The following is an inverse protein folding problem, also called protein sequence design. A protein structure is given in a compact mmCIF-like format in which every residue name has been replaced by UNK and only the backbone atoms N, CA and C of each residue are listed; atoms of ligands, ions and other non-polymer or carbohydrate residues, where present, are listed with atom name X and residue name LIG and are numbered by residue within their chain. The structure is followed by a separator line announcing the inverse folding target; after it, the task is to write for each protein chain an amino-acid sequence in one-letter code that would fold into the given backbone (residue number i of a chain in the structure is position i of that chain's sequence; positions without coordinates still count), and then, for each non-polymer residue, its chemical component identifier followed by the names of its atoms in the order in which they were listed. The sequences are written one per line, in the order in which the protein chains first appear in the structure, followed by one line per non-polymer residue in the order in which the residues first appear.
data_IF_844041847037
#
_entry.id   IF_844041847037
#
_cell.length_a   1.000
_cell.length_b   1.000
_cell.length_c   1.000
_cell.angle_alpha   90.00
_cell.angle_beta   90.00
_cell.angle_gamma   90.00
#
_symmetry.space_group_name_H-M   'P 1'
#
loop_
_entity.id
_entity.type
_entity.pdbx_description
1 polymer ?
#
# COMPACT_ATOMS: atom_id res chain seq x y z
N UNK A 1 32.63 -53.74 20.52
CA UNK A 1 33.08 -52.57 20.09
C UNK A 1 31.52 -52.20 19.49
N UNK A 2 30.43 -51.80 21.20
CA UNK A 2 29.39 -51.37 20.57
C UNK A 2 29.19 -50.04 20.10
N UNK A 3 28.33 -49.79 18.57
CA UNK A 3 28.43 -48.55 17.76
C UNK A 3 27.34 -47.83 18.39
N UNK A 4 27.69 -46.43 18.99
CA UNK A 4 26.83 -45.66 19.93
C UNK A 4 26.09 -45.03 18.68
N UNK A 5 24.83 -44.64 17.85
CA UNK A 5 24.39 -43.95 17.42
C UNK A 5 23.85 -42.79 18.08
N UNK A 6 23.99 -41.68 17.72
CA UNK A 6 23.64 -40.50 17.87
C UNK A 6 22.11 -40.31 17.75
N UNK A 7 21.06 -40.13 18.77
CA UNK A 7 19.61 -39.61 18.22
C UNK A 7 20.09 -37.64 18.12
N UNK A 8 19.93 -37.58 17.16
CA UNK A 8 19.43 -35.90 16.93
C UNK A 8 18.34 -35.91 17.00
N UNK A 9 18.05 -35.22 18.11
CA UNK A 9 16.33 -34.59 18.51
C UNK A 9 16.40 -33.58 18.05
N UNK A 10 15.28 -33.44 17.01
CA UNK A 10 15.45 -32.34 15.90
C UNK A 10 14.06 -31.56 16.68
N UNK A 11 14.21 -30.27 17.27
CA UNK A 11 13.44 -29.16 17.54
C UNK A 11 12.44 -29.19 16.80
N UNK A 12 11.66 -29.39 16.56
CA UNK A 12 10.53 -28.75 15.46
C UNK A 12 9.97 -27.89 16.21
N UNK A 13 10.63 -26.28 16.50
CA UNK A 13 10.37 -25.02 17.09
C UNK A 13 9.04 -24.21 15.79
N UNK A 14 8.27 -25.02 15.03
CA UNK A 14 7.55 -24.24 14.06
C UNK A 14 6.05 -24.46 14.32
N UNK A 15 5.87 -22.78 14.18
CA UNK A 15 4.33 -22.52 13.89
C UNK A 15 3.62 -22.51 14.34
N UNK A 16 3.25 -22.42 15.41
CA UNK A 16 1.62 -22.80 16.48
C UNK A 16 0.94 -21.16 16.06
N UNK A 17 1.95 -20.04 15.85
CA UNK A 17 0.66 -19.08 15.55
C UNK A 17 0.28 -18.33 14.61
N UNK A 18 1.01 -19.05 13.92
CA UNK A 18 0.82 -18.85 11.78
C UNK A 18 -0.91 -19.11 11.74
N UNK A 19 -1.19 -20.34 12.40
CA UNK A 19 -2.76 -20.79 11.86
C UNK A 19 -4.23 -19.74 12.53
N UNK A 20 -3.95 -19.04 13.51
CA UNK A 20 -5.11 -18.60 13.80
C UNK A 20 -5.63 -17.12 12.44
N UNK A 21 -4.75 -16.66 12.54
CA UNK A 21 -4.63 -15.47 11.43
C UNK A 21 -5.26 -15.62 10.24
N UNK A 22 -4.92 -16.97 9.43
CA UNK A 22 -5.14 -16.96 8.72
C UNK A 22 -6.43 -17.07 7.93
N UNK A 23 -7.23 -18.20 8.62
CA UNK A 23 -8.78 -18.25 8.39
C UNK A 23 -9.97 -17.04 8.49
N UNK A 24 -9.26 -16.04 9.25
CA UNK A 24 -9.34 -14.49 9.32
C UNK A 24 -9.62 -13.83 7.86
N UNK A 25 -7.89 -14.01 7.21
CA UNK A 25 -8.16 -13.96 6.60
C UNK A 25 -8.77 -14.94 5.23
N UNK A 26 -8.79 -15.38 5.22
CA UNK A 26 -9.72 -16.16 4.26
C UNK A 26 -11.08 -15.99 4.03
N UNK A 27 -11.55 -15.66 5.47
CA UNK A 27 -13.04 -14.91 5.45
C UNK A 27 -12.82 -13.46 5.01
N UNK A 28 -12.16 -13.02 4.96
CA UNK A 28 -11.95 -11.69 5.12
C UNK A 28 -11.71 -11.12 3.27
N UNK A 29 -11.52 -11.84 2.49
CA UNK A 29 -11.26 -12.04 1.20
C UNK A 29 -12.30 -12.78 0.49
N UNK A 30 -13.04 -13.67 1.61
CA UNK A 30 -14.78 -13.66 1.07
C UNK A 30 -15.48 -12.52 0.97
N UNK A 31 -15.63 -11.79 1.67
CA UNK A 31 -16.31 -10.82 1.84
C UNK A 31 -15.82 -10.05 0.45
N UNK A 32 -14.39 -9.96 0.31
CA UNK A 32 -14.07 -8.86 -0.84
C UNK A 32 -14.62 -9.27 -1.86
N UNK A 33 -14.29 -10.74 -1.91
CA UNK A 33 -14.87 -10.92 -3.58
C UNK A 33 -17.13 -10.86 -3.74
N UNK A 34 -17.29 -11.26 -2.87
CA UNK A 34 -18.76 -10.73 -2.46
C UNK A 34 -19.32 -9.23 -3.07
N UNK A 35 -18.14 -8.48 -2.49
CA UNK A 35 -18.20 -7.04 -2.50
C UNK A 35 -17.43 -6.67 -4.24
N UNK A 36 -16.98 -7.49 -4.78
CA UNK A 36 -16.19 -7.25 -6.12
C UNK A 36 -16.98 -6.51 -7.10
N UNK A 37 -17.82 -6.90 -7.62
CA UNK A 37 -18.96 -6.37 -8.38
C UNK A 37 -19.41 -5.00 -7.91
N UNK A 38 -19.14 -4.77 -6.95
CA UNK A 38 -19.64 -3.18 -6.22
C UNK A 38 -18.98 -1.98 -5.54
N UNK A 39 -17.74 -2.96 -5.54
CA UNK A 39 -16.51 -2.04 -5.34
C UNK A 39 -16.11 -1.02 -6.64
N UNK A 40 -16.13 -2.11 -7.72
CA UNK A 40 -15.57 -1.39 -9.01
C UNK A 40 -17.12 -0.78 -10.07
N UNK A 41 -18.00 -0.62 -9.33
CA UNK A 41 -19.56 0.49 -10.25
C UNK A 41 -20.02 1.01 -9.22
N UNK A 42 -19.99 2.10 -8.78
CA UNK A 42 -20.78 2.91 -8.49
C UNK A 42 -22.20 2.80 -8.25
N UNK A 43 -22.40 2.70 -9.46
CA UNK A 43 -24.11 2.73 -9.84
C UNK A 43 -24.87 1.34 -9.40
N UNK A 44 -23.81 0.21 -9.17
CA UNK A 44 -24.24 -0.97 -8.44
C UNK A 44 -24.10 -0.73 -6.89
N UNK A 45 -22.89 0.13 -6.35
CA UNK A 45 -22.94 0.01 -5.27
C UNK A 45 -24.13 0.64 -4.38
N UNK A 46 -24.26 2.29 -5.21
CA UNK A 46 -25.55 2.87 -4.56
C UNK A 46 -26.73 2.59 -5.11
N UNK A 47 -27.07 1.68 -5.68
CA UNK A 47 -28.29 0.66 -5.97
C UNK A 47 -28.94 0.23 -4.50
N UNK A 48 -30.22 1.11 -3.75
CA UNK A 48 -31.01 0.55 -2.98
C UNK A 48 -30.83 -1.10 -2.76
N UNK A 49 -31.07 -1.51 -3.77
CA UNK A 49 -31.43 -3.37 -4.38
C UNK A 49 -30.50 -4.16 -3.60
N UNK A 50 -28.73 -3.16 -3.84
CA UNK A 50 -27.71 -4.28 -3.10
C UNK A 50 -27.72 -3.89 -2.05
N UNK A 51 -28.44 -3.10 -1.20
CA UNK A 51 -28.39 -2.27 0.04
C UNK A 51 -27.56 -3.39 1.06
N UNK A 52 -28.70 -3.83 1.35
CA UNK A 52 -28.34 -5.41 2.44
C UNK A 52 -27.05 -6.18 2.12
N UNK A 53 -26.54 -6.56 0.81
CA UNK A 53 -25.16 -7.37 0.58
C UNK A 53 -24.06 -6.41 0.93
N UNK A 54 -24.11 -5.31 0.26
CA UNK A 54 -23.20 -4.40 0.81
C UNK A 54 -23.08 -4.23 2.30
N UNK A 55 -24.56 -3.53 3.16
CA UNK A 55 -23.97 -2.83 4.21
C UNK A 55 -23.72 -4.64 5.08
N UNK A 56 -24.12 -5.52 5.07
CA UNK A 56 -23.88 -6.79 5.60
C UNK A 56 -22.60 -7.61 5.07
N UNK A 57 -21.87 -7.17 3.74
CA UNK A 57 -20.16 -7.73 4.30
C UNK A 57 -19.87 -6.58 4.59
N UNK A 58 -19.83 -5.30 4.85
CA UNK A 58 -18.84 -4.39 5.75
C UNK A 58 -19.18 -4.66 7.29
N UNK A 59 -20.22 -4.57 7.72
CA UNK A 59 -20.59 -5.40 8.85
C UNK A 59 -19.78 -6.71 9.45
N UNK A 60 -19.64 -7.20 8.18
CA UNK A 60 -18.86 -8.94 8.36
C UNK A 60 -17.40 -8.17 8.43
N UNK A 61 -17.14 -7.74 7.47
CA UNK A 61 -15.73 -7.31 7.43
C UNK A 61 -14.96 -6.30 8.80
N UNK A 62 -16.03 -5.46 8.97
CA UNK A 62 -15.62 -5.51 10.56
C UNK A 62 -15.54 -6.41 11.72
N UNK A 63 -16.15 -7.04 12.11
CA UNK A 63 -16.32 -8.24 12.84
C UNK A 63 -14.39 -8.64 12.73
N UNK A 64 -14.73 -9.15 11.36
CA UNK A 64 -13.36 -9.63 10.83
C UNK A 64 -12.01 -8.98 11.34
N UNK A 65 -11.76 -7.93 10.99
CA UNK A 65 -11.06 -6.81 11.52
C UNK A 65 -11.00 -6.69 13.22
N UNK A 66 -11.52 -6.40 14.18
CA UNK A 66 -11.83 -6.61 15.18
C UNK A 66 -10.84 -8.13 15.63
N UNK A 67 -10.85 -9.21 15.45
CA UNK A 67 -11.08 -10.42 16.04
C UNK A 67 -9.24 -10.32 15.37
N UNK A 68 -9.20 -10.07 14.59
CA UNK A 68 -7.61 -9.86 14.00
C UNK A 68 -6.96 -9.04 14.57
N UNK A 69 -7.38 -8.03 15.05
CA UNK A 69 -6.39 -6.98 16.43
C UNK A 69 -5.88 -7.52 17.30
N UNK A 70 -6.93 -8.76 17.91
CA UNK A 70 -6.70 -9.46 18.90
C UNK A 70 -5.44 -10.14 18.94
N UNK A 71 -5.00 -10.94 17.60
CA UNK A 71 -3.87 -11.91 17.33
C UNK A 71 -2.62 -11.22 17.59
N UNK A 72 -2.13 -12.39 18.39
CA UNK A 72 -0.58 -12.30 18.88
C UNK A 72 0.22 -11.49 17.79
N UNK A 73 0.34 -12.09 16.64
CA UNK A 73 0.93 -12.07 15.34
C UNK A 73 0.89 -10.63 15.13
N UNK A 74 -0.14 -10.16 14.73
CA UNK A 74 -0.71 -8.84 14.65
C UNK A 74 -0.16 -7.78 15.43
N UNK A 75 -0.57 -7.75 16.61
CA UNK A 75 0.25 -7.13 17.94
C UNK A 75 1.60 -7.06 17.82
N UNK A 76 2.46 -8.11 17.71
CA UNK A 76 3.96 -8.33 17.66
C UNK A 76 4.46 -7.48 15.72
N UNK A 77 3.91 -7.40 15.28
CA UNK A 77 4.70 -7.73 13.70
C UNK A 77 4.66 -6.17 13.33
N UNK A 78 4.36 -5.14 14.08
CA UNK A 78 3.86 -3.68 13.26
C UNK A 78 3.08 -3.79 12.77
N UNK A 79 2.76 -4.92 12.24
CA UNK A 79 0.90 -4.56 11.81
C UNK A 79 0.03 -4.34 12.43
N UNK A 80 0.03 -3.74 13.52
CA UNK A 80 -1.00 -3.22 14.87
C UNK A 80 -1.63 -1.94 14.22
N UNK A 81 -0.91 -0.69 13.44
CA UNK A 81 -1.23 0.50 13.25
C UNK A 81 -2.12 0.16 12.01
N UNK A 82 -1.53 -0.64 11.11
CA UNK A 82 -2.18 -1.32 10.05
C UNK A 82 -3.59 -1.87 10.41
N UNK A 83 -3.84 -2.53 11.30
CA UNK A 83 -4.73 -3.49 11.46
C UNK A 83 -5.76 -2.61 12.33
N UNK A 84 -5.91 -1.23 12.72
CA UNK A 84 -6.27 -0.72 13.36
C UNK A 84 -6.98 0.71 12.62
N UNK A 85 -6.47 1.07 11.31
CA UNK A 85 -6.89 1.49 10.48
C UNK A 85 -7.66 0.96 9.93
N UNK A 86 -7.36 -0.14 9.15
CA UNK A 86 -8.30 -1.05 8.59
C UNK A 86 -9.80 -0.82 9.42
N UNK A 87 -9.83 -1.51 10.66
CA UNK A 87 -10.91 -1.79 11.22
C UNK A 87 -11.36 -0.20 11.75
N UNK A 88 -10.79 0.86 11.30
CA UNK A 88 -11.49 2.53 11.24
C UNK A 88 -12.18 2.70 10.31
N UNK A 89 -11.39 2.24 9.35
CA UNK A 89 -11.58 3.08 7.75
C UNK A 89 -13.30 1.81 7.16
N UNK A 90 -12.78 0.58 7.56
CA UNK A 90 -14.11 -0.20 7.38
C UNK A 90 -15.34 0.57 8.20
N UNK A 91 -15.12 0.54 9.36
CA UNK A 91 -16.45 1.07 10.52
C UNK A 91 -17.30 2.52 9.67
N UNK A 92 -16.19 3.67 8.85
CA UNK A 92 -16.35 4.81 8.66
C UNK A 92 -17.10 4.69 7.04
N UNK A 93 -16.65 3.53 6.69
CA UNK A 93 -17.39 2.86 5.70
C UNK A 93 -18.55 2.70 5.65
N UNK A 94 -18.95 1.54 7.06
CA UNK A 94 -20.06 1.32 7.13
C UNK A 94 -21.43 2.08 7.85
N UNK A 95 -20.03 3.03 8.93
CA UNK A 95 -21.54 4.35 8.87
C UNK A 95 -21.85 5.40 8.07
N UNK A 96 -20.94 5.86 6.90
CA UNK A 96 -21.26 6.64 6.47
C UNK A 96 -22.21 5.62 4.98
N UNK A 97 -22.27 4.60 4.63
CA UNK A 97 -23.19 3.81 4.12
C UNK A 97 -24.40 3.77 4.72
N UNK A 98 -24.93 3.83 5.84
CA UNK A 98 -25.82 3.78 6.26
C UNK A 98 -27.00 4.96 6.64
N UNK A 99 -26.00 5.90 6.36
CA UNK A 99 -26.53 7.19 6.18
C UNK A 99 -27.21 7.60 5.24
N UNK A 100 -26.78 6.42 4.06
CA UNK A 100 -27.48 7.41 2.85
C UNK A 100 -26.16 7.68 1.91
N UNK A 101 -25.00 7.67 2.40
CA UNK A 101 -23.83 8.72 1.83
C UNK A 101 -23.27 7.22 0.87
N UNK A 102 -23.43 6.66 0.15
CA UNK A 102 -22.98 5.29 -0.64
C UNK A 102 -21.81 5.80 -1.46
N UNK A 103 -22.10 6.97 -2.04
CA UNK A 103 -21.05 7.34 -3.35
C UNK A 103 -19.53 7.73 -2.41
N UNK A 104 -20.11 8.28 -1.09
CA UNK A 104 -18.32 8.38 -0.41
C UNK A 104 -18.31 7.17 0.74
N UNK A 105 -19.11 6.49 0.87
CA UNK A 105 -18.60 5.22 1.82
C UNK A 105 -17.63 4.25 0.73
N UNK A 106 -18.19 3.95 -0.93
CA UNK A 106 -17.42 3.42 -2.04
C UNK A 106 -16.13 4.25 -1.47
N UNK A 107 -15.65 5.45 -1.70
CA UNK A 107 -14.62 5.68 -1.90
C UNK A 107 -13.77 5.63 -1.11
N UNK A 108 -13.98 5.46 1.01
CA UNK A 108 -13.30 5.01 1.77
C UNK A 108 -13.18 3.59 1.95
N UNK A 109 -13.98 2.62 1.57
CA UNK A 109 -14.04 1.30 1.13
C UNK A 109 -12.83 1.05 0.13
N UNK A 110 -13.06 1.53 -1.19
CA UNK A 110 -11.48 2.08 -1.93
C UNK A 110 -10.37 2.05 -1.48
N UNK A 111 -10.36 3.21 -0.38
CA UNK A 111 -9.04 3.88 0.13
C UNK A 111 -8.29 2.52 1.33
N UNK A 112 -9.46 1.87 2.03
CA UNK A 112 -9.31 0.82 2.64
C UNK A 112 -8.51 -0.20 2.20
N UNK A 113 -8.65 -0.58 0.92
CA UNK A 113 -8.16 -1.70 0.19
C UNK A 113 -6.91 -1.41 0.17
N UNK A 114 -6.08 -0.16 0.49
CA UNK A 114 -4.76 0.31 0.75
C UNK A 114 -3.98 -0.68 1.84
N UNK A 115 -4.74 -0.64 2.92
CA UNK A 115 -4.25 -1.36 4.49
C UNK A 115 -4.22 -2.55 4.11
N UNK A 116 -5.14 -3.54 3.21
CA UNK A 116 -4.62 -4.85 2.93
C UNK A 116 -3.13 -4.27 2.32
N UNK A 117 -2.92 -3.99 0.87
CA UNK A 117 -1.59 -3.73 0.23
C UNK A 117 -0.75 -3.68 1.28
N UNK A 118 -0.40 -2.51 2.36
CA UNK A 118 0.20 -1.90 3.44
C UNK A 118 0.32 -3.41 4.20
N UNK A 119 -0.50 -3.37 4.79
CA UNK A 119 -0.05 -4.93 5.65
C UNK A 119 0.89 -6.15 5.10
N UNK A 120 0.32 -6.64 3.94
CA UNK A 120 0.67 -7.63 2.86
C UNK A 120 2.18 -7.43 1.98
N UNK A 121 1.93 -5.86 2.13
CA UNK A 121 3.64 -5.90 2.06
C UNK A 121 4.76 -5.99 2.85
N UNK A 122 4.16 -5.91 3.81
CA UNK A 122 5.02 -6.36 5.25
C UNK A 122 5.66 -7.41 5.55
N UNK A 123 5.19 -8.39 4.61
CA UNK A 123 5.02 -10.17 4.64
C UNK A 123 5.28 -10.90 3.70
N UNK A 124 5.99 -11.97 3.81
CA UNK A 124 5.95 -12.85 2.42
C UNK A 124 4.67 -13.78 2.97
N UNK A 125 3.64 -13.54 1.31
CA UNK A 125 2.72 -14.57 1.05
C UNK A 125 1.70 -14.26 0.43
N UNK A 126 1.46 -15.36 -0.44
CA UNK A 126 0.28 -15.11 -1.64
C UNK A 126 -0.97 -15.93 -0.95
N UNK A 127 -2.04 -15.33 -1.22
CA UNK A 127 -3.49 -16.17 -0.81
C UNK A 127 -3.36 -17.26 -1.40
N UNK A 128 -3.41 -18.62 -1.14
CA UNK A 128 -2.80 -20.01 -1.96
C UNK A 128 -4.84 -20.09 -2.48
N UNK A 129 -5.89 -19.42 -1.98
CA UNK A 129 -7.07 -19.63 -2.10
C UNK A 129 -7.66 -18.97 -3.41
N UNK A 130 -6.91 -17.47 -4.06
CA UNK A 130 -7.47 -16.41 -4.59
C UNK A 130 -7.90 -17.31 -5.83
N UNK A 131 -7.17 -17.41 -6.49
CA UNK A 131 -7.59 -18.33 -8.28
C UNK A 131 -9.04 -18.77 -8.06
N UNK A 132 -9.66 -19.92 -6.67
CA UNK A 132 -10.73 -20.46 -6.67
C UNK A 132 -11.54 -19.42 -6.41
N UNK A 133 -11.76 -18.88 -5.91
CA UNK A 133 -12.75 -17.44 -5.59
C UNK A 133 -12.97 -16.62 -6.63
N UNK A 134 -12.08 -16.31 -7.28
CA UNK A 134 -12.10 -15.15 -8.78
C UNK A 134 -12.40 -16.03 -9.90
N UNK A 135 -12.71 -17.11 -10.29
CA UNK A 135 -12.86 -18.48 -11.55
C UNK A 135 -14.16 -17.65 -11.89
N UNK A 136 -15.21 -17.44 -11.50
CA UNK A 136 -16.25 -17.44 -11.79
C UNK A 136 -16.90 -15.50 -11.90
N UNK A 137 -15.63 -14.87 -11.08
CA UNK A 137 -16.60 -13.81 -10.80
C UNK A 137 -15.61 -12.36 -11.78
N UNK A 138 -15.03 -12.95 -12.66
CA UNK A 138 -13.99 -12.23 -13.75
C UNK A 138 -15.24 -10.46 -13.74
N UNK A 139 -14.76 -9.42 -13.80
CA UNK A 139 -15.39 -8.18 -14.02
C UNK A 139 -15.34 -8.31 -15.76
N UNK A 140 -16.57 -7.44 -16.06
CA UNK A 140 -16.80 -7.18 -18.06
C UNK A 140 -15.75 -6.26 -18.50
N UNK A 141 -15.38 -4.91 -17.84
CA UNK A 141 -14.06 -4.05 -17.62
C UNK A 141 -12.92 -4.31 -17.25
N UNK A 142 -11.85 -4.32 -18.38
CA UNK A 142 -10.81 -5.35 -17.85
C UNK A 142 -9.58 -4.06 -17.11
N UNK A 143 -9.93 -2.57 -17.02
CA UNK A 143 -9.48 -1.43 -16.18
C UNK A 143 -10.27 -1.85 -14.52
N UNK A 144 -11.31 -2.43 -14.06
CA UNK A 144 -11.82 -3.18 -13.02
C UNK A 144 -11.31 -3.96 -12.32
N UNK A 145 -11.08 -4.52 -13.36
CA UNK A 145 -10.63 -5.76 -13.04
C UNK A 145 -9.03 -6.04 -12.41
N UNK A 146 -8.49 -5.17 -13.63
CA UNK A 146 -6.92 -5.18 -13.05
C UNK A 146 -6.85 -4.27 -11.82
N UNK A 147 -7.29 -3.33 -11.51
CA UNK A 147 -8.04 -2.38 -10.09
C UNK A 147 -7.97 -3.57 -8.95
N UNK A 148 -8.86 -4.45 -9.23
CA UNK A 148 -9.59 -5.64 -7.95
C UNK A 148 -8.41 -6.12 -7.85
N UNK A 149 -7.70 -7.15 -9.30
CA UNK A 149 -6.67 -7.77 -9.14
C UNK A 149 -5.52 -7.38 -8.85
N UNK A 150 -5.05 -6.12 -8.52
CA UNK A 150 -4.01 -5.12 -8.22
C UNK A 150 -3.87 -5.07 -6.83
N UNK A 151 -5.19 -4.41 -6.20
CA UNK A 151 -5.89 -4.67 -4.48
C UNK A 151 -5.60 -5.65 -3.94
N UNK A 152 -6.09 -6.88 -4.22
CA UNK A 152 -5.64 -8.56 -3.89
C UNK A 152 -4.00 -8.97 -4.30
N UNK A 153 -3.37 -8.46 -4.73
CA UNK A 153 -2.27 -8.28 -4.96
C UNK A 153 -1.91 -9.56 -5.81
N UNK A 154 -3.27 -10.20 -7.17
CA UNK A 154 -3.01 -10.98 -8.35
C UNK A 154 -2.21 -9.83 -9.40
N UNK A 155 -0.80 -9.53 -8.83
CA UNK A 155 -0.24 -8.55 -9.72
C UNK A 155 -0.11 -9.18 -10.88
N UNK A 156 0.08 -10.41 -11.65
CA UNK A 156 0.31 -11.01 -12.82
C UNK A 156 -0.96 -11.28 -13.07
N UNK A 157 -2.11 -11.48 -12.78
CA UNK A 157 -3.42 -11.32 -13.58
C UNK A 157 -4.02 -9.83 -13.72
N UNK A 158 -3.77 -8.49 -13.20
CA UNK A 158 -3.54 -7.46 -12.92
C UNK A 158 -3.04 -6.92 -14.31
N UNK A 159 -1.68 -7.28 -14.43
CA UNK A 159 -0.90 -6.93 -16.00
C UNK A 159 -1.32 -7.21 -16.82
N UNK A 160 -2.21 -8.09 -16.77
CA UNK A 160 -2.99 -9.20 -18.12
C UNK A 160 -4.11 -7.55 -18.22
N UNK A 161 -4.62 -7.82 -17.32
CA UNK A 161 -5.97 -7.18 -17.30
C UNK A 161 -5.74 -5.61 -17.93
N UNK A 162 -4.69 -4.87 -17.27
CA UNK A 162 -4.25 -3.59 -17.66
C UNK A 162 -3.82 -3.65 -19.40
N UNK A 163 -3.17 -4.03 -19.25
CA UNK A 163 -2.31 -4.79 -20.90
C UNK A 163 -3.70 -4.86 -21.90
N UNK A 164 -4.87 -4.88 -21.53
CA UNK A 164 -6.33 -5.22 -22.18
C UNK A 164 -6.86 -4.03 -22.57
N UNK A 165 -6.98 -3.78 -20.65
CA UNK A 165 -7.29 -1.54 -20.82
C UNK A 165 -7.03 -0.71 -21.82
N UNK A 166 -5.23 -0.58 -21.73
CA UNK A 166 -4.53 0.14 -22.41
C UNK A 166 -4.80 -0.32 -23.89
N UNK A 167 -4.70 -1.21 -24.52
CA UNK A 167 -5.04 -1.60 -25.99
C UNK A 167 -6.31 -1.16 -25.98
N UNK A 168 -7.53 -1.04 -25.22
CA UNK A 168 -9.21 -0.54 -25.87
C UNK A 168 -9.26 0.69 -25.19
N UNK A 169 -7.67 1.62 -25.12
CA UNK A 169 -8.28 3.30 -25.12
C UNK A 169 -8.42 3.69 -26.53
N UNK A 170 -9.81 4.57 -26.80
CA UNK A 170 -9.96 5.25 -25.84
C UNK A 170 -11.56 4.61 -25.65
N UNK A 171 -12.09 4.06 -26.49
CA UNK A 171 -13.08 3.72 -26.35
C UNK A 171 -14.03 2.81 -25.11
N UNK A 172 -12.93 2.66 -24.28
CA UNK A 172 -13.65 1.65 -22.35
C UNK A 172 -13.00 2.15 -21.22
N UNK A 173 -12.08 2.96 -21.77
CA UNK A 173 -11.04 3.61 -20.64
C UNK A 173 -10.56 5.02 -20.84
N UNK A 174 -11.22 5.55 -19.34
CA UNK A 174 -10.60 7.13 -19.53
C UNK A 174 -9.41 8.06 -19.75
N UNK A 175 -8.69 8.87 -19.65
CA UNK A 175 -7.66 9.43 -19.88
C UNK A 175 -6.75 9.02 -18.15
N UNK A 176 -7.82 9.39 -17.54
CA UNK A 176 -6.90 9.72 -15.93
C UNK A 176 -6.99 8.72 -15.59
N UNK A 177 -7.64 7.09 -16.17
CA UNK A 177 -7.56 5.83 -15.90
C UNK A 177 -6.20 4.75 -17.02
N UNK A 178 -6.02 5.36 -17.82
CA UNK A 178 -4.98 4.94 -18.80
C UNK A 178 -3.57 5.35 -18.06
N UNK A 179 -3.89 6.67 -17.63
CA UNK A 179 -2.68 6.86 -16.57
C UNK A 179 -2.45 6.25 -15.20
N UNK A 180 -3.75 6.14 -14.57
CA UNK A 180 -3.71 4.97 -13.68
C UNK A 180 -2.81 3.70 -13.97
N UNK A 181 -3.33 3.23 -14.67
CA UNK A 181 -2.59 1.68 -15.61
C UNK A 181 -0.71 1.67 -15.53
N UNK A 182 -0.27 2.64 -16.13
CA UNK A 182 1.03 3.26 -16.37
C UNK A 182 1.33 2.90 -14.76
N UNK A 183 0.84 4.31 -13.85
CA UNK A 183 1.56 4.22 -12.64
C UNK A 183 1.05 2.73 -11.87
N UNK A 184 0.04 1.42 -12.11
CA UNK A 184 0.12 0.25 -11.70
C UNK A 184 1.30 -0.26 -12.06
N UNK A 185 1.44 -0.16 -13.58
CA UNK A 185 2.69 -0.72 -13.98
C UNK A 185 4.12 -0.24 -13.41
N UNK A 186 4.61 1.03 -13.32
CA UNK A 186 5.94 0.98 -12.45
C UNK A 186 5.53 0.92 -11.03
N UNK A 187 4.78 0.45 -9.96
CA UNK A 187 4.74 -0.02 -8.93
C UNK A 187 4.67 -1.45 -9.24
N UNK A 188 4.51 -2.00 -9.51
CA UNK A 188 4.54 -3.43 -9.99
C UNK A 188 6.32 -4.07 -10.04
N UNK A 189 6.70 -3.44 -11.34
CA UNK A 189 8.03 -3.55 -12.08
C UNK A 189 9.02 -3.07 -10.69
N UNK A 190 8.99 -2.18 -10.28
CA UNK A 190 10.37 -1.44 -9.99
C UNK A 190 9.67 -1.79 -8.05
N UNK A 191 8.81 -1.67 -7.24
CA UNK A 191 8.46 -1.72 -6.09
C UNK A 191 8.55 -3.07 -6.05
N UNK A 192 7.87 -3.94 -6.61
CA UNK A 192 7.47 -5.74 -6.15
C UNK A 192 8.48 -6.40 -6.93
N UNK A 193 8.83 -6.42 -7.84
CA UNK A 193 9.55 -7.36 -9.26
C UNK A 193 10.52 -7.12 -9.17
N UNK A 194 11.30 -5.65 -8.67
CA UNK A 194 12.44 -5.06 -8.95
C UNK A 194 13.27 -5.80 -10.68
N UNK A 195 12.43 -5.17 -11.76
CA UNK A 195 12.76 -5.73 -12.64
C UNK A 195 12.45 -4.72 -13.98
N UNK A 196 13.27 -3.62 -14.47
CA UNK A 196 13.31 -2.46 -15.08
C UNK A 196 13.35 -3.00 -16.24
N UNK A 197 13.70 -4.28 -16.67
CA UNK A 197 13.73 -4.43 -18.36
C UNK A 197 12.39 -5.05 -18.60
N UNK A 198 11.28 -5.71 -17.50
CA UNK A 198 9.98 -6.33 -17.73
C UNK A 198 9.07 -4.34 -17.52
N UNK A 199 9.66 -4.00 -17.21
CA UNK A 199 9.05 -2.36 -17.26
C UNK A 199 8.54 -1.47 -18.53
N UNK A 200 10.06 -1.46 -19.41
CA UNK A 200 10.57 -1.63 -20.31
C UNK A 200 9.50 -1.90 -21.36
N UNK A 201 9.93 -3.37 -20.87
CA UNK A 201 8.88 -3.46 -22.10
C UNK A 201 7.21 -3.45 -22.13
N UNK A 202 6.86 -3.43 -21.03
CA UNK A 202 5.29 -2.80 -20.55
C UNK A 202 5.13 -1.77 -20.85
N UNK A 203 5.77 -0.83 -20.70
CA UNK A 203 5.83 0.47 -21.39
C UNK A 203 5.84 0.74 -22.96
N UNK A 204 6.84 -0.10 -23.67
CA UNK A 204 6.82 -0.58 -25.07
C UNK A 204 5.44 -1.03 -25.56
N UNK A 205 4.86 -1.63 -24.98
CA UNK A 205 3.36 -2.31 -25.69
C UNK A 205 2.53 -1.37 -25.08
N UNK A 206 2.94 -0.66 -24.30
CA UNK A 206 1.82 0.57 -24.27
C UNK A 206 1.29 1.71 -25.39
N UNK A 207 3.22 2.13 -25.51
CA UNK A 207 2.95 3.20 -26.52
C UNK A 207 2.78 2.50 -27.81
N UNK A 208 2.57 1.39 -28.38
CA UNK A 208 1.73 0.53 -29.67
C UNK A 208 0.18 1.54 -29.55
N UNK A 209 -0.15 1.88 -28.55
CA UNK A 209 -1.33 2.33 -28.85
C UNK A 209 -1.59 3.85 -29.27
N UNK A 210 -1.46 4.23 -30.51
CA UNK A 210 -0.83 5.94 -30.98
C UNK A 210 -2.37 6.51 -30.32
N UNK A 211 -3.52 6.18 -30.31
CA UNK A 211 -4.54 7.05 -29.72
C UNK A 211 -4.48 7.68 -28.20
N UNK A 212 -3.57 6.86 -27.44
CA UNK A 212 -3.16 7.51 -26.11
C UNK A 212 -3.04 9.09 -26.26
N UNK A 213 -3.64 10.08 -25.16
CA UNK A 213 -3.45 11.48 -24.77
C UNK A 213 -1.61 11.48 -24.99
N UNK A 214 -1.73 12.90 -25.36
CA UNK A 214 -0.29 13.66 -25.68
C UNK A 214 0.53 13.41 -24.38
N UNK A 215 0.08 14.04 -23.14
CA UNK A 215 0.85 14.33 -22.46
C UNK A 215 1.40 12.39 -21.11
N UNK A 216 0.27 11.48 -22.12
CA UNK A 216 0.63 10.43 -21.44
C UNK A 216 1.46 10.14 -22.02
N UNK A 217 1.41 9.83 -23.36
CA UNK A 217 2.48 9.23 -24.16
C UNK A 217 4.19 9.89 -24.48
N UNK A 218 3.82 11.05 -24.03
CA UNK A 218 5.39 11.75 -23.33
C UNK A 218 5.60 11.48 -21.94
N UNK A 219 4.92 11.19 -21.25
CA UNK A 219 5.00 10.67 -19.73
C UNK A 219 5.98 8.80 -19.75
N UNK A 220 4.87 8.04 -20.73
CA UNK A 220 5.96 7.11 -21.09
C UNK A 220 7.38 6.39 -21.91
N UNK A 221 7.20 7.61 -22.67
CA UNK A 221 8.80 8.05 -22.96
C UNK A 221 9.50 8.43 -22.03
N UNK A 222 9.54 8.86 -21.36
CA UNK A 222 10.35 9.69 -20.30
C UNK A 222 10.85 8.89 -19.32
N UNK A 223 9.26 7.98 -18.84
CA UNK A 223 9.60 6.43 -17.78
C UNK A 223 10.73 5.52 -18.86
N UNK A 224 10.46 5.54 -19.93
CA UNK A 224 11.19 4.95 -20.27
C UNK A 224 12.57 4.86 -20.39
N UNK A 225 12.97 6.54 -20.72
CA UNK A 225 14.14 6.54 -21.14
C UNK A 225 15.07 6.54 -19.43
N UNK A 226 13.96 7.10 -18.04
CA UNK A 226 14.84 6.70 -16.90
C UNK A 226 14.81 4.99 -16.28
N UNK A 227 14.03 4.28 -17.16
CA UNK A 227 13.94 3.12 -16.66
C UNK A 227 15.66 2.63 -17.64
N UNK A 228 15.42 3.26 -18.33
CA UNK A 228 16.75 2.31 -19.02
C UNK A 228 18.02 3.28 -18.35
N UNK A 229 18.39 3.82 -17.71
CA UNK A 229 19.52 4.68 -16.99
C UNK A 229 19.16 3.38 -15.96
N UNK A 230 18.59 3.29 -15.24
CA UNK A 230 18.22 2.68 -13.73
C UNK A 230 18.80 0.84 -13.83
N UNK A 231 17.84 0.21 -15.39
CA UNK A 231 18.48 -0.95 -15.66
C UNK A 231 19.46 -1.12 -15.01
N UNK A 232 20.85 -0.59 -15.94
CA UNK A 232 22.22 -0.82 -15.18
C UNK A 232 22.94 -1.01 -14.06
N UNK A 233 21.72 -0.46 -13.00
CA UNK A 233 21.94 -0.11 -10.99
C UNK A 233 21.36 -1.33 -10.83
N UNK A 234 22.05 -2.24 -10.20
CA UNK A 234 21.75 -3.44 -9.48
C UNK A 234 20.78 -2.29 -7.93
N UNK A 235 19.68 -3.60 -7.94
CA UNK A 235 18.86 -3.16 -6.48
C UNK A 235 19.80 -3.33 -5.29
N UNK A 236 20.68 -2.41 -4.36
CA UNK A 236 21.07 -2.88 -3.44
C UNK A 236 20.80 -3.93 -1.97
N UNK A 237 21.42 -4.76 -1.49
CA UNK A 237 20.61 -5.78 -0.91
C UNK A 237 21.72 -5.34 0.69
N UNK A 238 21.14 -5.37 1.35
CA UNK A 238 21.81 -5.00 3.13
C UNK A 238 21.43 -6.34 4.44
N UNK A 239 22.61 -6.13 4.93
CA UNK A 239 22.00 -7.68 5.99
C UNK A 239 21.82 -6.70 7.15
N UNK A 240 21.30 -7.22 8.24
CA UNK A 240 21.28 -6.77 9.67
C UNK A 240 22.47 -5.51 9.93
N UNK A 241 23.73 -6.35 9.85
CA UNK A 241 24.78 -6.00 10.39
C UNK A 241 24.76 -3.98 9.65
N UNK A 242 24.49 -3.91 8.50
CA UNK A 242 24.68 -2.91 7.50
C UNK A 242 23.45 -1.51 7.65
N UNK A 243 23.23 -1.38 8.88
CA UNK A 243 22.05 -0.34 8.95
C UNK A 243 22.45 0.91 8.57
N UNK A 244 24.15 1.44 8.63
CA UNK A 244 24.52 2.36 8.51
C UNK A 244 24.72 2.97 7.36
N UNK A 245 25.50 1.55 5.90
CA UNK A 245 25.21 1.75 5.16
C UNK A 245 23.65 1.89 4.05
N UNK A 246 22.45 1.50 4.61
CA UNK A 246 21.44 1.41 4.41
C UNK A 246 20.94 3.06 4.43
N UNK A 247 21.58 3.64 5.78
CA UNK A 247 21.02 4.74 6.38
C UNK A 247 21.39 5.98 5.20
N UNK A 248 22.74 5.71 4.76
CA UNK A 248 23.49 6.76 4.10
C UNK A 248 22.72 6.63 2.48
N UNK A 249 22.46 5.13 2.39
CA UNK A 249 21.49 4.69 1.05
C UNK A 249 20.38 5.69 0.51
N UNK A 250 19.59 5.74 2.08
CA UNK A 250 18.30 6.30 1.68
C UNK A 250 18.59 8.00 1.84
N UNK A 251 19.05 8.66 2.85
CA UNK A 251 19.48 9.66 2.98
C UNK A 251 19.97 10.47 1.91
N UNK A 252 20.78 9.21 1.06
CA UNK A 252 21.55 10.19 -0.30
C UNK A 252 20.68 10.23 -1.73
N UNK A 253 19.46 9.27 -1.55
CA UNK A 253 18.79 9.43 -2.61
C UNK A 253 17.39 9.71 -2.07
N UNK A 254 17.31 10.63 -0.87
CA UNK A 254 16.19 11.66 -0.18
C UNK A 254 16.44 12.61 0.14
N UNK A 255 17.88 13.07 -0.50
CA UNK A 255 18.76 14.51 -0.07
C UNK A 255 17.63 15.63 0.05
N UNK A 256 17.29 15.70 -1.33
CA UNK A 256 16.36 17.28 -1.34
C UNK A 256 15.25 17.02 -0.32
N UNK A 257 14.60 16.27 -0.63
CA UNK A 257 13.07 15.62 0.17
C UNK A 257 13.19 15.64 1.85
N UNK A 258 14.71 15.26 2.55
CA UNK A 258 15.15 15.74 3.66
C UNK A 258 14.97 17.20 3.83
N UNK A 259 15.59 17.66 2.68
CA UNK A 259 15.89 19.52 2.67
C UNK A 259 14.21 19.82 2.41
N UNK A 260 13.46 19.29 2.18
CA UNK A 260 12.26 19.73 1.95
C UNK A 260 11.70 20.68 0.82
N UNK A 261 12.82 20.20 -0.24
CA UNK A 261 12.89 20.32 -1.48
C UNK A 261 12.29 19.15 -2.50
N UNK A 262 11.08 19.37 -3.15
CA UNK A 262 10.72 18.16 -3.93
C UNK A 262 10.22 18.35 -5.14
N UNK A 263 10.50 17.42 -6.24
CA UNK A 263 10.35 17.54 -7.46
C UNK A 263 9.47 16.67 -8.02
N UNK A 264 8.65 17.03 -8.69
CA UNK A 264 7.33 16.42 -9.11
C UNK A 264 7.31 16.04 -10.22
N UNK A 265 7.79 16.24 -11.17
CA UNK A 265 7.31 16.27 -12.54
C UNK A 265 8.78 15.23 -13.26
N UNK A 266 9.37 14.62 -12.74
CA UNK A 266 10.79 13.82 -12.97
C UNK A 266 11.00 12.79 -12.91
N UNK A 267 10.09 11.95 -14.31
CA UNK A 267 10.51 9.96 -13.99
C UNK A 267 11.50 9.68 -13.95
N UNK A 268 12.93 10.23 -13.45
CA UNK A 268 14.06 9.68 -12.95
C UNK A 268 13.75 9.56 -11.52
N UNK A 269 12.67 10.44 -10.54
CA UNK A 269 12.65 11.00 -9.59
C UNK A 269 11.30 9.61 -9.38
N UNK A 270 10.70 9.77 -10.15
CA UNK A 270 9.69 8.82 -9.89
C UNK A 270 9.73 7.04 -9.46
N UNK A 271 10.66 7.07 -10.23
CA UNK A 271 11.42 5.48 -10.43
C UNK A 271 12.21 5.34 -9.00
N UNK A 272 12.82 6.48 -8.88
CA UNK A 272 13.68 6.32 -7.83
C UNK A 272 12.84 6.18 -6.40
N UNK A 273 12.17 7.00 -6.35
CA UNK A 273 11.46 6.77 -4.77
C UNK A 273 10.54 4.97 -4.91
N UNK A 274 10.22 4.88 -6.09
CA UNK A 274 9.23 3.27 -5.94
C UNK A 274 10.67 2.00 -6.16
N UNK A 275 11.75 2.62 -6.56
CA UNK A 275 13.24 1.64 -5.61
C UNK A 275 13.47 1.87 -4.75
N UNK A 276 13.81 3.27 -4.07
CA UNK A 276 14.30 3.34 -2.82
C UNK A 276 13.12 2.60 -1.57
N UNK A 277 11.96 2.75 -1.99
CA UNK A 277 10.81 2.18 -1.05
C UNK A 277 11.00 0.74 -1.07
N UNK A 278 11.13 -0.19 -2.22
CA UNK A 278 11.71 -1.26 -2.31
C UNK A 278 12.42 -1.84 -1.70
N UNK A 279 13.69 -0.92 -1.34
CA UNK A 279 14.96 -1.51 -1.05
C UNK A 279 14.40 -1.46 0.73
N UNK A 280 14.06 -0.41 1.22
CA UNK A 280 13.93 -0.41 2.78
C UNK A 280 12.78 -1.43 2.91
N UNK A 281 11.46 -1.70 2.19
CA UNK A 281 10.14 -2.37 2.57
C UNK A 281 11.27 -4.04 2.54
N UNK A 282 12.23 -4.77 1.91
CA UNK A 282 12.99 -5.70 1.39
C UNK A 282 13.64 -5.88 3.09
N UNK A 283 14.33 -4.67 3.69
CA UNK A 283 15.02 -4.55 4.52
C UNK A 283 14.37 -4.94 6.16
N UNK A 284 12.78 -4.08 5.85
CA UNK A 284 12.10 -4.20 7.10
C UNK A 284 11.75 -5.90 7.12
N UNK A 285 10.97 -6.12 6.05
CA UNK A 285 10.64 -7.79 5.90
C UNK A 285 11.60 -8.84 6.80
N UNK A 286 13.10 -8.48 6.06
CA UNK A 286 13.95 -9.27 6.56
C UNK A 286 13.95 -9.06 8.12
N UNK A 287 14.06 -8.28 8.64
CA UNK A 287 14.61 -7.80 10.18
C UNK A 287 13.98 -6.67 10.57
N UNK A 288 12.81 -6.90 10.72
CA UNK A 288 11.50 -6.41 11.61
C UNK A 288 11.54 -5.71 12.79
N UNK A 289 13.20 -6.70 13.66
CA UNK A 289 13.33 -5.68 15.06
C UNK A 289 14.80 -5.08 14.83
N UNK A 290 14.58 -4.11 13.33
CA UNK A 290 16.24 -3.24 13.22
C UNK A 290 15.74 -2.11 14.13
N UNK A 291 16.99 -1.86 14.35
CA UNK A 291 16.95 -0.19 15.37
C UNK A 291 16.72 0.88 14.54
N UNK A 292 16.89 0.57 13.13
CA UNK A 292 16.53 1.69 11.99
C UNK A 292 15.10 1.65 11.66
N UNK A 293 14.30 0.79 12.51
CA UNK A 293 12.73 0.84 11.84
C UNK A 293 12.37 2.59 11.49
N UNK A 294 12.37 3.02 13.00
CA UNK A 294 11.85 4.59 12.99
C UNK A 294 11.92 5.37 11.88
N UNK A 295 13.57 5.23 11.54
CA UNK A 295 13.74 6.19 10.14
C UNK A 295 13.49 5.85 9.06
N UNK A 296 13.38 4.36 8.99
CA UNK A 296 13.01 3.85 7.60
C UNK A 296 11.20 4.27 7.53
N UNK A 297 10.64 3.87 8.62
CA UNK A 297 9.16 4.57 8.40
C UNK A 297 9.00 5.82 7.71
N UNK A 298 10.00 6.98 8.58
CA UNK A 298 9.76 8.29 7.77
C UNK A 298 10.54 8.37 6.59
N UNK A 299 11.06 7.73 6.24
CA UNK A 299 12.07 7.53 4.75
C UNK A 299 10.65 7.26 3.69
N UNK A 300 10.28 5.45 4.16
CA UNK A 300 8.78 5.54 3.21
C UNK A 300 8.19 6.43 3.35
N UNK A 301 7.59 7.55 4.34
CA UNK A 301 6.95 8.02 3.79
C UNK A 301 6.93 9.13 2.84
N UNK A 302 8.34 9.45 3.27
CA UNK A 302 8.75 10.85 1.95
C UNK A 302 8.56 10.37 0.90
N UNK A 303 9.27 8.88 0.43
CA UNK A 303 9.17 8.25 -1.09
C UNK A 303 7.67 7.63 -1.30
N UNK A 304 6.61 7.64 -0.40
CA UNK A 304 5.10 7.20 -0.86
C UNK A 304 4.13 8.47 -0.87
N UNK A 305 4.27 9.54 -0.23
CA UNK A 305 3.98 10.62 -0.24
C UNK A 305 3.81 11.28 -1.41
N UNK A 306 4.63 10.71 -2.80
CA UNK A 306 4.80 11.64 -4.08
C UNK A 306 4.34 10.44 -4.65
N UNK A 307 4.33 9.52 -3.97
CA UNK A 307 3.35 8.61 -5.53
C UNK A 307 2.05 8.37 -5.15
N UNK A 308 1.78 8.72 -4.14
CA UNK A 308 0.04 8.95 -3.08
C UNK A 308 -0.96 9.65 -3.84
N UNK A 309 -0.24 10.63 -4.25
CA UNK A 309 -0.86 11.68 -4.78
C UNK A 309 -2.42 11.16 -5.87
N UNK A 310 -1.80 10.46 -6.67
CA UNK A 310 -3.24 9.48 -7.68
C UNK A 310 -3.59 8.14 -7.10
N UNK A 311 -2.89 7.54 -6.48
CA UNK A 311 -3.01 6.19 -6.27
C UNK A 311 -3.68 6.80 -4.62
N UNK A 312 -5.24 6.30 -4.63
CA UNK A 312 -6.43 6.51 -3.26
C UNK A 312 -5.81 5.57 -1.87
N UNK A 313 -4.73 5.64 -1.75
CA UNK A 313 -3.61 5.09 -0.50
C UNK A 313 -2.79 5.28 -0.03
N UNK A 314 -3.39 6.62 1.15
CA UNK A 314 -2.02 7.42 1.68
C UNK A 314 -1.12 6.31 3.03
N UNK A 315 -0.50 5.50 2.03
CA UNK A 315 0.66 4.99 3.04
C UNK A 315 1.51 5.82 3.70
N UNK A 316 1.76 6.92 3.51
CA UNK A 316 2.32 8.21 3.86
C UNK A 316 2.12 8.43 5.32
N UNK A 317 0.67 8.60 5.39
CA UNK A 317 0.26 8.65 7.43
C UNK A 317 0.01 7.65 7.93
N UNK A 318 -0.03 6.19 7.19
CA UNK A 318 0.28 5.15 8.37
C UNK A 318 1.56 5.06 8.72
N UNK A 319 2.64 4.88 7.72
CA UNK A 319 3.68 4.82 8.11
C UNK A 319 4.50 6.04 9.43
N UNK A 320 3.95 7.26 9.36
CA UNK A 320 4.06 8.34 10.02
C UNK A 320 3.90 8.02 11.72
N UNK A 321 2.36 7.94 11.51
CA UNK A 321 1.65 7.19 12.33
C UNK A 321 2.16 6.38 13.26
N UNK A 322 2.54 5.15 12.54
CA UNK A 322 3.22 3.89 13.20
C UNK A 322 4.96 4.57 13.86
N UNK A 323 5.78 5.45 13.22
CA UNK A 323 6.78 6.21 13.40
C UNK A 323 6.61 6.68 14.70
N UNK A 324 5.50 7.60 15.19
CA UNK A 324 5.41 8.29 16.53
C UNK A 324 4.68 7.41 17.85
N UNK A 325 3.65 6.37 17.18
CA UNK A 325 3.05 5.85 18.54
C UNK A 325 3.74 4.56 18.33
N UNK A 326 5.05 4.27 18.14
CA UNK A 326 5.71 2.97 18.18
C UNK A 326 7.28 3.57 18.67
N UNK A 327 7.33 4.72 18.33
CA UNK A 327 8.65 5.11 18.82
C UNK A 327 8.97 6.15 19.09
N UNK A 328 8.15 6.32 20.10
CA UNK A 328 7.82 8.33 20.51
C UNK A 328 9.41 8.58 21.51
N UNK A 329 10.10 7.79 21.27
CA UNK A 329 11.46 8.09 22.07
C UNK A 329 12.45 7.95 21.52
N UNK A 330 12.31 7.92 19.43
CA UNK A 330 13.04 8.15 18.47
C UNK A 330 13.66 9.62 18.24
N UNK A 331 14.30 9.79 18.11
CA UNK A 331 14.71 11.15 17.38
C UNK A 331 14.24 11.65 16.29
N UNK A 332 14.09 10.51 15.15
CA UNK A 332 13.21 11.17 14.63
C UNK A 332 11.93 11.12 14.55
N UNK A 333 11.32 10.83 15.05
CA UNK A 333 9.77 10.87 16.06
C UNK A 333 8.97 12.37 15.80
N UNK A 334 9.83 13.28 16.15
CA UNK A 334 9.37 14.78 15.91
C UNK A 334 9.10 15.01 14.42
N UNK A 335 10.05 14.67 13.79
CA UNK A 335 9.99 14.61 12.07
C UNK A 335 9.04 13.94 11.58
N UNK A 336 8.94 12.95 11.90
CA UNK A 336 7.70 11.99 12.09
C UNK A 336 6.17 12.64 12.24
N UNK A 337 6.18 13.51 13.35
CA UNK A 337 5.21 13.72 13.73
C UNK A 337 4.86 15.56 12.89
N UNK A 338 5.93 16.09 12.40
CA UNK A 338 5.74 17.34 11.75
C UNK A 338 5.25 16.39 10.58
N UNK A 339 5.54 16.11 9.56
CA UNK A 339 5.14 15.25 8.67
C UNK A 339 3.96 15.37 8.32
N UNK A 340 3.52 14.19 9.15
CA UNK A 340 2.10 13.85 9.46
C UNK A 340 1.28 15.23 9.41
N UNK A 341 1.25 16.07 10.34
CA UNK A 341 0.49 17.41 10.72
C UNK A 341 0.94 18.00 9.12
N UNK A 342 1.81 18.05 8.35
CA UNK A 342 1.52 18.78 6.95
C UNK A 342 1.03 17.87 6.23
N UNK A 343 0.91 16.83 6.13
CA UNK A 343 0.51 15.81 5.34
C UNK A 343 -1.57 15.97 5.98
N UNK A 344 -1.73 16.28 6.93
CA UNK A 344 -2.82 16.56 7.71
C UNK A 344 -3.79 17.59 7.06
N UNK A 345 -2.30 18.89 7.32
CA UNK A 345 -2.95 20.11 6.92
C UNK A 345 -3.47 20.31 5.56
N UNK A 346 -2.52 19.89 4.72
CA UNK A 346 -2.69 19.81 2.88
C UNK A 346 -3.82 18.78 2.97
N UNK A 347 -4.16 17.94 3.10
CA UNK A 347 -5.63 17.13 3.19
C UNK A 347 -6.74 17.56 3.28
N UNK A 348 -6.96 18.50 5.07
CA UNK A 348 -8.32 18.95 5.46
C UNK A 348 -8.17 21.20 4.84
N UNK A 349 -7.20 21.51 3.75
CA UNK A 349 -7.26 22.40 3.67
C UNK A 349 -7.92 22.58 2.56
N UNK A 350 -9.40 23.51 2.05
CA UNK A 350 -9.98 24.10 1.10
C UNK A 350 -10.18 25.76 1.01
N UNK A 351 -11.08 26.03 0.30
CA UNK A 351 -10.93 27.71 0.56
C UNK A 351 -11.80 28.20 1.29
N UNK A 352 -12.15 28.23 2.58
CA UNK A 352 -12.51 28.26 3.23
C UNK A 352 -11.89 27.79 4.82
N UNK A 353 -10.51 27.88 3.95
CA UNK A 353 -9.27 27.05 5.28
C UNK A 353 -9.31 25.74 5.69
N UNK A 354 -8.35 25.60 6.72
CA UNK A 354 -8.48 23.94 6.94
C UNK A 354 -9.84 23.66 7.89
N UNK A 355 -10.52 22.83 7.73
CA UNK A 355 -11.38 22.15 8.56
C UNK A 355 -10.59 20.47 8.89
N UNK A 356 -9.77 20.22 9.89
CA UNK A 356 -9.41 19.33 10.52
C UNK A 356 -10.37 18.54 11.26
N UNK A 357 -11.00 17.40 10.92
CA UNK A 357 -12.28 16.52 12.24
C UNK A 357 -11.44 16.30 13.44
N UNK A 358 -12.53 16.34 14.33
CA UNK A 358 -12.10 16.60 15.39
C UNK A 358 -11.53 14.92 16.44
N UNK A 359 -12.06 13.49 15.83
CA UNK A 359 -11.46 12.62 15.85
C UNK A 359 -9.66 12.64 15.93
N UNK A 360 -9.18 13.56 14.02
CA UNK A 360 -7.77 13.74 13.59
C UNK A 360 -7.23 14.75 14.65
N UNK A 361 -8.17 15.70 15.01
CA UNK A 361 -7.18 16.53 16.19
C UNK A 361 -6.93 16.21 17.29
N UNK A 362 -7.40 15.36 17.94
CA UNK A 362 -7.46 14.66 19.55
C UNK A 362 -6.31 13.13 19.15
N UNK A 363 -6.22 12.76 17.78
CA UNK A 363 -5.12 11.95 17.58
C UNK A 363 -3.75 12.54 17.74
N UNK A 364 -3.66 13.81 16.97
CA UNK A 364 -2.29 15.02 17.02
C UNK A 364 -2.08 15.63 17.96
N UNK A 365 -2.82 15.48 19.05
CA UNK A 365 -2.43 16.01 20.36
C UNK A 365 -2.22 14.95 21.08
N UNK A 366 -2.97 13.70 21.00
CA UNK A 366 -2.06 12.60 21.80
C UNK A 366 -0.90 12.74 21.12
N UNK A 367 -0.23 12.41 19.70
CA UNK A 367 0.75 12.25 19.00
C UNK A 367 1.73 13.22 19.46
N UNK A 368 1.46 14.67 19.99
CA UNK A 368 2.18 15.79 19.95
C UNK A 368 2.71 15.19 21.71
N UNK A 369 1.68 14.93 22.15
CA UNK A 369 2.01 14.89 23.92
C UNK A 369 2.92 13.46 24.20
N UNK A 370 2.75 12.75 23.35
CA UNK A 370 3.43 11.28 23.68
C UNK A 370 5.20 11.52 23.14
N UNK A 371 5.32 12.78 21.70
CA UNK A 371 6.42 13.01 21.69
C UNK A 371 6.99 13.99 23.08
N UNK A 372 6.54 15.17 23.38
CA UNK A 372 6.63 16.16 24.18
C UNK A 372 7.64 15.21 25.64
N UNK A 373 6.70 14.45 26.56
CA UNK A 373 7.22 13.83 27.63
C UNK A 373 8.21 12.76 27.28
N UNK A 374 8.99 12.59 26.16
CA UNK A 374 10.01 12.01 26.80
C UNK A 374 11.54 12.93 25.79
N UNK A 375 11.32 14.37 25.71
CA UNK A 375 12.48 15.09 25.20
C UNK A 375 12.24 16.55 26.81
N UNK A 376 11.21 15.78 27.75
CA UNK A 376 11.37 16.90 28.61
C UNK A 376 11.68 15.59 29.94
#
# INVERSE_FOLDING_TARGET
MKKLIPYWVVFAVGSIAFTQVKPLMDQMQIELFKLKPYIVSEVKYTDPKNHDVVDGSLKRMIELSQKMNHESMIRRSGLLVSSDVLNQQLREAEAVYDNGQSAYSLLILKSTLSVCMSCHTQGPGSSTRFSEFNKNQTLTNSFEEGEFLFVVRDFSGAMKAYDKAIKAYPSNLSAEDAEKVVLRQLFYYVRVKRDFAGLINALSEDSKNQNLPEHLSKKIKDLKGAAEKLKKEKYPAFKSSNEEELRKYAESNLKDELAGKFNFNSADRELSYLKVSSVLHQYLQNYPGTHLKPDILYWLSLSESRYSHDAFYSFPELYLKQCVLEFPKSPIAKKCLTEYQDLIAVTFTGTKGAQIPEAVSTQLKTMQELVKKVND
#
